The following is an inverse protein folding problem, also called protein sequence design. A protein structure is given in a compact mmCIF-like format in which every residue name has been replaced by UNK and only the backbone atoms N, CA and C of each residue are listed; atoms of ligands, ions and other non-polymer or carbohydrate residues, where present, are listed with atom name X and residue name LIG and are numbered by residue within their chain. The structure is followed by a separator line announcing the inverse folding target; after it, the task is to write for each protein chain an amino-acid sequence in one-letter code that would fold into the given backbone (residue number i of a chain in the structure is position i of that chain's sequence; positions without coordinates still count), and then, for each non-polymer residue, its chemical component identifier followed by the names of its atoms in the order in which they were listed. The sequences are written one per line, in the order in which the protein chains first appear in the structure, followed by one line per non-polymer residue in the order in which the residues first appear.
data_IF_577733848277
#
_entry.id   IF_577733848277
#
_cell.length_a   1.000
_cell.length_b   1.000
_cell.length_c   1.000
_cell.angle_alpha   90.00
_cell.angle_beta   90.00
_cell.angle_gamma   90.00
#
_symmetry.space_group_name_H-M   'P 1'
#
loop_
_entity.id
_entity.type
_entity.pdbx_description
1 polymer ?
#
# COMPACT_ATOMS: atom_id res chain seq x y z
N UNK A 1 -26.18 4.02 -3.63
CA UNK A 1 -25.20 4.08 -2.58
C UNK A 1 -25.31 3.52 -1.19
N UNK A 2 -27.05 3.75 -0.53
CA UNK A 2 -27.85 3.11 0.55
C UNK A 2 -28.00 1.84 0.63
N UNK A 3 -28.53 1.17 -0.51
CA UNK A 3 -28.63 -0.36 -0.78
C UNK A 3 -27.31 -0.93 -0.62
N UNK A 4 -26.19 -0.88 -0.74
CA UNK A 4 -24.88 -1.38 -0.48
C UNK A 4 -24.33 -1.24 0.72
N UNK A 5 -24.63 0.11 1.56
CA UNK A 5 -24.94 0.59 3.23
C UNK A 5 -25.43 -0.26 3.81
N UNK A 6 -26.86 -0.69 3.45
CA UNK A 6 -27.65 -1.55 4.61
C UNK A 6 -27.23 -3.26 4.32
N UNK A 7 -26.67 -3.80 2.96
CA UNK A 7 -25.98 -4.86 2.73
C UNK A 7 -24.76 -4.55 3.86
N UNK A 8 -23.80 -4.29 3.83
CA UNK A 8 -22.80 -3.91 4.84
C UNK A 8 -22.88 -3.98 6.12
N UNK A 9 -24.04 -3.46 6.44
CA UNK A 9 -24.26 -3.66 7.70
C UNK A 9 -25.10 -5.10 8.12
N UNK A 10 -25.76 -5.71 7.46
CA UNK A 10 -25.74 -7.50 7.53
C UNK A 10 -24.33 -8.02 7.38
N UNK A 11 -23.61 -7.49 6.50
CA UNK A 11 -22.93 -7.91 6.50
C UNK A 11 -22.03 -8.25 8.20
N UNK A 12 -21.58 -7.08 8.80
CA UNK A 12 -21.41 -6.81 9.73
C UNK A 12 -21.85 -7.66 11.15
N UNK A 13 -23.21 -8.08 10.97
CA UNK A 13 -24.00 -8.23 12.08
C UNK A 13 -23.63 -9.77 11.64
N UNK A 14 -23.41 -10.21 10.58
CA UNK A 14 -23.01 -11.53 10.59
C UNK A 14 -21.57 -11.94 10.90
N UNK A 15 -20.59 -11.35 10.43
CA UNK A 15 -19.37 -11.63 11.05
C UNK A 15 -19.50 -11.17 12.86
N UNK A 16 -19.94 -10.89 13.21
CA UNK A 16 -20.04 -10.64 14.58
C UNK A 16 -21.08 -11.93 15.20
N UNK A 17 -21.72 -12.28 14.41
CA UNK A 17 -22.31 -13.48 15.02
C UNK A 17 -21.13 -15.00 14.58
N UNK A 18 -20.47 -14.58 13.27
CA UNK A 18 -19.49 -15.72 13.55
C UNK A 18 -18.75 -15.50 14.33
N UNK A 19 -18.05 -14.28 15.03
CA UNK A 19 -17.01 -14.25 15.85
C UNK A 19 -17.46 -14.88 17.34
N UNK A 20 -18.66 -14.96 17.28
CA UNK A 20 -19.31 -15.65 18.31
C UNK A 20 -19.26 -16.91 18.36
N UNK A 21 -19.26 -17.84 17.17
CA UNK A 21 -19.42 -19.33 17.27
C UNK A 21 -18.20 -20.19 17.74
N UNK A 22 -18.37 -20.82 18.95
CA UNK A 22 -17.48 -21.91 19.68
C UNK A 22 -15.79 -22.10 19.44
N UNK A 23 -16.45 -21.95 17.43
CA UNK A 23 -14.91 -23.22 16.72
C UNK A 23 -14.19 -22.26 15.97
N UNK A 24 -14.61 -20.37 16.09
CA UNK A 24 -13.70 -19.48 15.22
C UNK A 24 -12.45 -19.61 16.17
N UNK A 25 -12.52 -19.36 17.22
CA UNK A 25 -11.55 -19.23 18.27
C UNK A 25 -10.64 -20.21 18.21
N UNK A 26 -10.72 -21.77 17.26
CA UNK A 26 -9.75 -22.64 17.21
C UNK A 26 -9.21 -22.47 16.04
N UNK A 27 -9.44 -21.45 15.27
CA UNK A 27 -8.90 -21.08 13.80
C UNK A 27 -8.21 -19.54 13.50
N UNK A 28 -7.12 -19.64 13.86
CA UNK A 28 -6.39 -18.33 13.80
C UNK A 28 -6.72 -17.51 12.73
N UNK A 29 -6.61 -18.31 11.42
CA UNK A 29 -6.29 -17.73 9.98
C UNK A 29 -7.70 -17.25 9.88
N UNK A 30 -9.07 -17.68 10.34
CA UNK A 30 -10.08 -17.43 10.00
C UNK A 30 -10.64 -16.57 10.91
N UNK A 31 -9.95 -16.43 12.40
CA UNK A 31 -10.11 -15.50 13.03
C UNK A 31 -9.51 -14.11 12.67
N UNK A 32 -8.68 -14.30 12.25
CA UNK A 32 -7.87 -13.29 11.80
C UNK A 32 -9.06 -12.53 10.56
N UNK A 33 -8.72 -13.05 9.79
CA UNK A 33 -9.72 -12.84 8.63
C UNK A 33 -10.87 -11.86 8.88
N UNK A 34 -11.30 -12.58 9.79
CA UNK A 34 -13.03 -11.89 10.36
C UNK A 34 -12.53 -10.19 11.04
N UNK A 35 -11.97 -10.50 11.92
CA UNK A 35 -11.32 -9.87 12.86
C UNK A 35 -10.81 -7.66 12.14
N UNK A 36 -10.63 -8.40 10.74
CA UNK A 36 -10.29 -7.44 9.85
C UNK A 36 -11.09 -6.70 9.05
N UNK A 37 -12.18 -7.87 8.41
CA UNK A 37 -13.20 -7.62 7.97
C UNK A 37 -14.16 -6.37 9.01
N UNK A 38 -14.34 -6.86 9.96
CA UNK A 38 -14.88 -6.05 11.08
C UNK A 38 -14.59 -5.11 11.32
N UNK A 39 -13.46 -4.86 11.46
CA UNK A 39 -12.13 -3.23 11.68
C UNK A 39 -12.78 -2.34 10.51
N UNK A 40 -13.00 -2.98 9.43
CA UNK A 40 -12.92 -2.63 7.97
C UNK A 40 -14.12 -1.88 7.99
N UNK A 41 -15.38 -2.44 7.72
CA UNK A 41 -16.74 -2.47 8.06
C UNK A 41 -17.18 -1.59 9.43
N UNK A 42 -16.76 -1.46 10.50
CA UNK A 42 -16.88 -0.84 11.65
C UNK A 42 -17.32 0.67 11.67
N UNK A 43 -16.61 1.26 10.67
CA UNK A 43 -16.49 2.74 10.67
C UNK A 43 -17.18 3.47 9.86
N UNK A 44 -17.64 2.14 8.91
CA UNK A 44 -18.52 2.95 7.65
C UNK A 44 -20.03 2.31 8.40
N UNK A 45 -20.65 1.25 9.22
CA UNK A 45 -21.66 1.23 9.63
C UNK A 45 -21.99 2.00 10.75
N UNK A 46 -20.95 2.34 11.66
CA UNK A 46 -20.94 3.49 12.66
C UNK A 46 -21.56 4.49 11.94
N UNK A 47 -20.87 5.44 10.98
CA UNK A 47 -21.31 6.42 10.13
C UNK A 47 -22.41 6.24 9.62
N UNK A 48 -22.72 5.55 9.13
CA UNK A 48 -24.43 5.04 8.57
C UNK A 48 -25.46 5.06 9.42
N UNK A 49 -25.26 4.38 10.41
CA UNK A 49 -26.58 4.47 11.91
C UNK A 49 -26.36 5.77 12.67
N UNK A 50 -25.62 6.77 13.16
CA UNK A 50 -25.25 8.16 12.93
C UNK A 50 -26.29 8.54 11.81
N UNK A 51 -25.78 8.71 10.76
CA UNK A 51 -26.83 8.94 9.52
C UNK A 51 -28.15 8.70 9.26
N UNK A 52 -28.36 7.20 10.12
CA UNK A 52 -29.89 7.11 10.02
C UNK A 52 -30.77 7.61 11.26
N UNK A 53 -29.62 8.44 12.60
CA UNK A 53 -30.52 8.43 13.23
C UNK A 53 -30.53 9.68 13.03
N UNK A 54 -29.49 10.91 12.66
CA UNK A 54 -30.14 12.33 12.19
C UNK A 54 -31.32 12.32 11.29
N UNK A 55 -31.56 11.55 9.77
CA UNK A 55 -32.34 11.39 9.26
C UNK A 55 -33.90 11.24 9.92
N UNK A 56 -33.98 10.51 11.05
CA UNK A 56 -34.58 9.93 11.79
C UNK A 56 -35.19 11.16 12.62
N UNK A 57 -34.61 12.22 13.45
CA UNK A 57 -34.14 13.20 13.84
C UNK A 57 -35.12 14.27 13.36
N UNK A 58 -34.67 14.54 11.68
CA UNK A 58 -35.20 15.58 11.09
C UNK A 58 -36.78 15.13 10.90
N UNK A 59 -37.03 13.93 10.67
CA UNK A 59 -38.56 13.67 10.36
C UNK A 59 -39.44 14.04 11.63
N UNK A 60 -38.63 13.78 12.66
CA UNK A 60 -39.33 13.87 14.06
C UNK A 60 -39.48 15.20 14.39
N UNK A 61 -38.62 16.09 14.63
CA UNK A 61 -38.45 17.41 14.25
C UNK A 61 -39.77 17.75 13.17
N UNK A 62 -39.99 17.69 11.88
CA UNK A 62 -40.55 17.93 11.29
C UNK A 62 -41.88 17.95 11.65
N UNK A 63 -42.65 17.06 12.21
CA UNK A 63 -43.80 16.81 12.49
C UNK A 63 -43.92 17.21 13.98
N UNK A 64 -43.13 17.37 14.81
CA UNK A 64 -43.51 18.23 16.02
C UNK A 64 -43.56 19.76 16.15
N UNK A 65 -42.91 20.04 14.84
CA UNK A 65 -42.79 21.55 14.30
C UNK A 65 -44.41 21.56 14.04
N UNK A 66 -44.94 20.76 12.98
CA UNK A 66 -46.66 21.19 12.99
C UNK A 66 -47.28 20.83 13.84
N UNK A 67 -47.27 19.92 15.12
CA UNK A 67 -48.23 20.24 16.17
C UNK A 67 -47.87 20.82 17.18
N UNK A 68 -46.96 21.55 17.35
CA UNK A 68 -46.02 22.96 18.03
C UNK A 68 -46.59 23.82 18.35
N UNK A 69 -47.20 24.71 19.45
CA UNK A 69 -47.61 26.51 19.20
C UNK A 69 -46.84 26.92 19.91
N UNK A 70 -45.79 26.16 20.98
CA UNK A 70 -45.29 27.24 21.89
C UNK A 70 -44.00 28.09 21.12
N UNK A 71 -43.80 28.94 21.27
CA UNK A 71 -42.89 30.31 20.39
C UNK A 71 -40.82 29.03 20.88
N UNK A 72 -41.56 29.25 21.94
CA UNK A 72 -39.85 28.43 22.69
C UNK A 72 -39.59 27.23 22.45
N UNK A 73 -40.52 26.16 21.84
CA UNK A 73 -40.01 24.91 21.81
C UNK A 73 -39.91 24.97 20.38
N UNK A 74 -40.73 25.66 19.66
CA UNK A 74 -40.42 25.73 17.91
C UNK A 74 -39.08 26.01 17.72
N UNK A 75 -38.53 27.66 18.33
CA UNK A 75 -37.47 27.89 18.47
C UNK A 75 -36.48 26.64 18.46
N UNK A 76 -36.18 25.63 19.67
CA UNK A 76 -35.43 24.89 20.00
C UNK A 76 -35.63 23.59 19.17
N UNK A 77 -36.93 23.49 18.33
CA UNK A 77 -37.07 22.02 17.24
C UNK A 77 -36.20 22.82 15.71
N UNK A 78 -36.27 24.10 15.45
CA UNK A 78 -35.26 24.63 14.40
C UNK A 78 -34.29 24.41 14.48
N UNK A 79 -33.76 24.69 15.67
CA UNK A 79 -32.13 24.49 15.88
C UNK A 79 -31.80 23.43 16.07
N UNK A 80 -32.68 22.24 16.84
CA UNK A 80 -32.39 20.62 16.17
C UNK A 80 -32.39 20.12 14.87
N UNK A 81 -33.18 20.79 14.15
CA UNK A 81 -33.39 20.12 12.46
C UNK A 81 -32.12 20.63 11.89
N UNK A 82 -31.45 21.98 12.08
CA UNK A 82 -30.38 22.89 11.69
C UNK A 82 -29.15 21.90 11.31
N UNK A 83 -28.91 21.76 12.82
CA UNK A 83 -27.88 21.05 13.45
C UNK A 83 -28.19 19.19 12.56
N UNK A 84 -29.05 18.91 12.86
CA UNK A 84 -29.41 17.37 12.18
C UNK A 84 -29.34 17.67 10.59
N UNK A 85 -29.50 18.64 9.93
CA UNK A 85 -29.01 18.49 8.28
C UNK A 85 -27.42 19.21 8.09
N UNK A 86 -26.76 19.86 8.98
CA UNK A 86 -25.87 20.29 8.90
C UNK A 86 -24.82 18.70 9.08
N UNK A 87 -25.43 17.74 10.07
CA UNK A 87 -24.29 16.69 10.33
C UNK A 87 -24.88 15.89 9.23
N UNK A 88 -25.89 15.63 8.64
CA UNK A 88 -26.40 14.59 7.48
C UNK A 88 -25.17 15.13 6.21
N UNK A 89 -25.05 16.45 6.03
CA UNK A 89 -24.00 16.71 4.72
C UNK A 89 -23.18 16.50 5.32
N UNK A 90 -22.38 16.32 6.49
CA UNK A 90 -21.09 16.26 6.83
C UNK A 90 -21.22 14.51 6.44
N UNK A 91 -21.99 13.73 7.31
CA UNK A 91 -21.92 12.16 7.34
C UNK A 91 -21.86 12.10 5.95
N UNK A 92 -22.82 13.16 4.69
CA UNK A 92 -22.73 11.90 3.61
C UNK A 92 -21.23 12.03 2.82
N UNK A 93 -20.91 12.59 3.42
CA UNK A 93 -19.36 12.97 2.59
C UNK A 93 -18.57 12.42 3.33
N UNK A 94 -18.34 12.10 4.38
CA UNK A 94 -17.77 11.01 4.60
C UNK A 94 -18.00 9.49 4.62
N UNK A 95 -19.33 9.51 4.72
CA UNK A 95 -19.34 7.78 3.82
C UNK A 95 -19.38 7.68 1.99
N UNK A 96 -19.16 8.36 1.83
CA UNK A 96 -18.22 8.95 0.68
C UNK A 96 -16.90 8.48 0.60
N UNK A 97 -16.26 8.80 1.47
CA UNK A 97 -14.82 9.09 1.42
C UNK A 97 -14.71 7.24 2.51
N UNK A 98 -15.19 7.20 3.17
CA UNK A 98 -15.48 5.57 3.98
C UNK A 98 -15.66 4.64 2.54
N UNK A 99 -16.46 4.94 1.57
CA UNK A 99 -16.68 3.81 0.69
C UNK A 99 -15.95 3.70 -0.49
N UNK A 100 -14.82 4.53 -0.59
CA UNK A 100 -13.49 4.40 -1.34
C UNK A 100 -13.00 3.24 -1.12
N UNK A 101 -12.68 2.44 -2.44
CA UNK A 101 -11.49 1.40 -2.60
C UNK A 101 -10.51 2.05 -1.40
N UNK A 102 -10.34 0.64 -0.61
CA UNK A 102 -8.63 0.97 0.10
C UNK A 102 -7.91 -0.08 -0.86
N UNK A 103 -6.82 0.74 -0.75
CA UNK A 103 -5.39 -0.14 -1.12
C UNK A 103 -5.79 -1.52 -0.02
N UNK A 104 -5.37 -2.27 -0.65
CA UNK A 104 -5.09 -3.75 0.10
C UNK A 104 -3.34 -3.68 1.06
N UNK A 105 -2.63 -2.37 0.57
CA UNK A 105 -1.26 -2.36 0.92
C UNK A 105 -1.81 -1.05 1.79
N UNK A 106 -2.41 -0.27 2.72
CA UNK A 106 -2.43 0.56 3.14
C UNK A 106 -2.21 -0.35 4.98
N UNK A 107 -2.72 -1.10 5.08
CA UNK A 107 -1.90 -1.88 6.30
C UNK A 107 -0.73 -2.19 6.53
N UNK A 108 -0.11 -2.46 5.42
CA UNK A 108 1.30 -2.90 5.40
C UNK A 108 2.68 -1.43 5.52
N UNK A 109 3.46 -2.40 6.50
CA UNK A 109 4.84 -1.59 6.33
C UNK A 109 5.81 -1.25 4.93
N UNK A 110 6.17 0.05 5.14
CA UNK A 110 7.28 0.47 3.89
C UNK A 110 8.17 0.41 3.51
N UNK A 111 8.90 0.06 2.95
CA UNK A 111 9.56 -0.32 2.19
C UNK A 111 10.65 1.45 1.31
N UNK A 112 11.04 2.29 2.14
CA UNK A 112 11.41 3.58 1.70
C UNK A 112 12.89 3.38 0.56
N UNK A 113 12.98 4.09 -0.22
CA UNK A 113 13.92 3.70 -1.33
C UNK A 113 14.91 5.33 -1.69
N UNK A 114 15.70 5.86 -0.87
CA UNK A 114 16.22 7.38 -1.50
C UNK A 114 17.55 7.34 -2.68
N UNK A 115 17.25 7.60 -3.38
CA UNK A 115 18.49 7.61 -4.73
C UNK A 115 19.07 9.51 -4.90
N UNK A 116 20.27 9.39 -5.01
CA UNK A 116 20.74 10.82 -5.56
C UNK A 116 20.30 10.86 -6.82
N UNK A 117 20.01 11.82 -7.26
CA UNK A 117 19.32 12.15 -9.06
C UNK A 117 20.66 13.15 -9.48
N UNK A 118 20.15 14.09 -10.30
CA UNK A 118 20.86 15.09 -11.09
C UNK A 118 21.46 15.98 -9.76
N UNK A 119 23.01 16.48 -9.82
CA UNK A 119 23.54 17.26 -8.81
C UNK A 119 24.67 16.64 -8.03
N UNK A 120 25.53 15.67 -8.56
CA UNK A 120 26.44 14.62 -7.77
C UNK A 120 26.71 14.88 -6.18
N UNK A 121 27.48 15.37 -5.96
CA UNK A 121 27.74 15.06 -4.30
C UNK A 121 26.75 15.99 -3.33
N UNK A 122 26.25 16.85 -4.06
CA UNK A 122 25.21 18.01 -3.30
C UNK A 122 23.40 17.27 -3.06
N UNK A 123 23.07 16.04 -4.47
CA UNK A 123 22.31 15.37 -4.13
C UNK A 123 22.42 14.12 -3.51
N UNK A 124 23.43 13.70 -3.38
CA UNK A 124 23.91 12.83 -2.16
C UNK A 124 23.49 13.34 -0.56
N UNK A 125 23.74 14.59 -0.56
CA UNK A 125 24.11 14.73 0.68
C UNK A 125 22.55 15.59 1.20
N UNK A 126 21.63 15.40 0.13
CA UNK A 126 20.19 15.97 0.21
C UNK A 126 19.80 14.97 0.43
N UNK A 127 20.14 13.47 -0.01
CA UNK A 127 19.27 12.17 -0.01
C UNK A 127 19.41 12.11 1.80
N UNK A 128 20.59 12.16 2.21
CA UNK A 128 20.97 11.83 3.72
C UNK A 128 20.06 12.87 4.49
N UNK A 129 19.81 13.87 3.69
CA UNK A 129 18.90 15.09 4.82
C UNK A 129 17.22 14.61 4.51
N UNK A 130 16.77 14.00 3.56
CA UNK A 130 15.32 13.54 3.33
C UNK A 130 15.65 12.34 4.22
N UNK A 131 16.23 11.18 3.88
CA UNK A 131 16.39 9.78 5.11
C UNK A 131 16.36 10.54 6.38
N UNK A 132 17.06 11.32 7.16
CA UNK A 132 16.73 12.31 8.76
C UNK A 132 15.76 12.36 8.59
N UNK A 133 14.61 13.15 7.36
CA UNK A 133 13.62 13.88 8.03
C UNK A 133 12.59 12.53 7.93
N UNK A 134 12.29 11.34 6.94
CA UNK A 134 11.65 10.20 7.51
C UNK A 134 12.15 9.83 8.46
N UNK A 135 13.50 9.30 9.07
CA UNK A 135 13.51 9.01 10.58
C UNK A 135 12.74 9.58 11.36
N UNK A 136 13.06 10.82 11.46
CA UNK A 136 12.35 11.69 12.23
C UNK A 136 10.84 11.64 12.58
N UNK A 137 10.00 11.82 11.37
CA UNK A 137 8.32 11.36 11.22
C UNK A 137 8.31 10.44 11.38
N UNK A 138 9.08 9.16 11.17
CA UNK A 138 8.57 7.89 11.98
C UNK A 138 8.97 7.51 13.40
N UNK A 139 9.68 8.43 13.97
CA UNK A 139 9.83 8.79 15.35
C UNK A 139 8.94 9.55 16.28
N UNK A 140 8.32 10.45 14.97
CA UNK A 140 7.04 10.79 15.85
C UNK A 140 5.86 10.68 15.94
N UNK A 141 5.25 9.40 15.07
CA UNK A 141 4.66 8.37 14.50
C UNK A 141 4.66 7.30 15.67
N UNK A 142 5.84 6.98 16.39
CA UNK A 142 6.07 5.89 17.31
C UNK A 142 6.01 4.50 16.34
N UNK A 143 6.75 5.16 14.84
CA UNK A 143 7.25 3.36 14.06
C UNK A 143 8.73 3.24 13.53
N UNK A 144 9.51 1.96 14.07
CA UNK A 144 10.41 1.39 14.12
C UNK A 144 11.10 1.63 12.74
N UNK A 145 12.11 2.09 12.49
CA UNK A 145 12.94 2.35 11.47
C UNK A 145 14.29 1.01 11.44
N UNK A 146 14.42 0.57 10.08
CA UNK A 146 15.26 -0.49 9.87
C UNK A 146 15.79 -0.28 8.44
N UNK A 147 17.28 0.06 8.58
CA UNK A 147 18.16 0.66 7.81
C UNK A 147 18.53 -0.79 6.95
N UNK A 148 18.24 -0.71 5.74
CA UNK A 148 18.38 -2.43 4.75
C UNK A 148 19.65 -2.27 4.24
N UNK A 149 19.85 -0.96 3.44
CA UNK A 149 21.30 -1.02 2.65
C UNK A 149 21.88 0.63 2.65
N UNK A 150 22.81 0.75 2.63
CA UNK A 150 23.76 2.28 2.35
C UNK A 150 24.88 2.33 1.52
N UNK A 151 24.92 3.23 0.62
CA UNK A 151 26.03 3.30 -0.18
C UNK A 151 26.27 4.80 -0.04
N UNK A 152 26.81 5.29 0.41
CA UNK A 152 27.58 6.48 1.02
C UNK A 152 28.48 6.89 0.10
N UNK A 153 28.67 8.24 -0.31
CA UNK A 153 29.75 9.21 -1.23
C UNK A 153 30.99 9.59 -0.32
N UNK A 154 31.01 9.03 0.88
CA UNK A 154 32.70 9.64 1.71
C UNK A 154 32.73 10.74 2.45
N UNK A 155 31.62 11.64 1.71
CA UNK A 155 31.72 13.15 2.38
C UNK A 155 30.32 12.97 3.58
N UNK A 156 29.64 12.03 3.90
CA UNK A 156 28.12 11.67 4.57
C UNK A 156 27.12 12.17 3.80
N UNK A 157 27.30 11.90 2.24
CA UNK A 157 26.01 11.88 1.17
C UNK A 157 25.87 10.86 1.38
N UNK A 158 24.36 10.54 0.83
CA UNK A 158 24.44 9.16 0.38
C UNK A 158 23.45 9.18 -1.64
N UNK A 159 24.60 7.85 -1.64
CA UNK A 159 24.24 7.67 -3.45
C UNK A 159 22.80 6.90 -3.59
N UNK A 160 22.56 5.89 -2.57
CA UNK A 160 21.52 5.51 -2.25
C UNK A 160 21.31 4.73 -1.06
N UNK A 161 20.25 4.86 -0.28
CA UNK A 161 19.82 4.46 1.00
C UNK A 161 18.11 3.36 0.48
N UNK A 162 18.63 2.41 1.06
CA UNK A 162 17.21 1.48 1.36
C UNK A 162 17.12 1.55 3.03
N UNK A 163 15.51 1.80 3.54
CA UNK A 163 15.53 1.40 5.09
C UNK A 163 13.91 1.10 4.92
N UNK A 164 13.49 0.12 6.19
CA UNK A 164 11.96 -0.17 6.23
C UNK A 164 11.31 0.51 7.60
N UNK A 165 9.93 1.21 7.20
CA UNK A 165 9.57 1.92 8.43
C UNK A 165 8.00 0.66 8.68
N UNK A 166 8.53 0.36 9.66
CA UNK A 166 7.28 -0.60 10.51
C UNK A 166 6.40 -0.66 11.35
N UNK A 167 5.39 -0.05 10.94
CA UNK A 167 4.26 0.92 11.67
C UNK A 167 2.79 0.49 11.06
N UNK A 168 1.90 0.64 11.61
CA UNK A 168 0.36 0.17 11.08
C UNK A 168 0.01 1.35 10.60
N UNK A 169 -0.62 1.36 9.58
CA UNK A 169 -0.81 2.75 8.38
C UNK A 169 0.32 3.17 7.68
N UNK A 170 1.58 2.79 7.94
CA UNK A 170 2.89 3.24 7.49
C UNK A 170 3.10 3.70 5.77
N UNK A 171 2.48 2.84 5.43
CA UNK A 171 2.61 2.50 4.01
C UNK A 171 1.23 3.39 3.05
N UNK A 172 0.05 3.67 4.02
CA UNK A 172 -1.29 4.52 3.95
C UNK A 172 -0.81 6.12 3.43
N UNK A 173 0.26 6.36 4.85
CA UNK A 173 0.48 7.71 4.33
C UNK A 173 1.84 8.03 3.63
N UNK A 174 2.91 7.35 3.49
CA UNK A 174 4.14 7.38 2.93
C UNK A 174 4.34 7.57 1.34
N UNK A 175 3.02 6.67 0.73
CA UNK A 175 3.15 6.23 -0.27
C UNK A 175 2.99 7.60 -1.43
N UNK A 176 2.07 8.43 -0.69
CA UNK A 176 2.50 9.78 -1.34
C UNK A 176 3.74 10.55 -1.64
N UNK A 177 4.45 10.07 -1.09
CA UNK A 177 6.15 10.38 -1.16
C UNK A 177 7.07 10.32 -2.04
N UNK A 178 6.23 9.22 -3.47
CA UNK A 178 7.14 9.09 -3.98
C UNK A 178 7.27 9.71 -5.29
N UNK A 179 8.81 9.92 -6.24
CA UNK A 179 8.61 10.40 -6.95
C UNK A 179 9.93 11.45 -7.40
N UNK A 180 9.99 12.71 -7.66
CA UNK A 180 11.29 13.37 -7.44
C UNK A 180 11.49 14.81 -6.82
N UNK A 181 12.11 14.55 -5.96
CA UNK A 181 12.42 15.42 -5.02
C UNK A 181 13.65 16.97 -5.26
N UNK A 182 13.44 17.96 -5.34
CA UNK A 182 14.15 18.93 -6.16
C UNK A 182 14.77 19.87 -4.96
N UNK A 183 16.18 19.96 -4.24
CA UNK A 183 16.81 21.38 -3.54
C UNK A 183 17.22 21.92 -4.41
N UNK A 184 16.77 23.74 -3.61
CA UNK A 184 17.38 24.76 -4.24
C UNK A 184 18.12 25.34 -3.56
N UNK A 185 19.66 25.28 -3.24
CA UNK A 185 20.41 25.99 -1.90
C UNK A 185 22.09 26.26 -2.61
N UNK A 186 22.70 27.06 -2.16
CA UNK A 186 24.27 27.10 -2.41
C UNK A 186 24.79 25.70 -1.65
N UNK A 187 25.43 24.73 -2.51
CA UNK A 187 25.93 23.45 -2.01
C UNK A 187 27.34 23.86 -0.85
N UNK A 188 27.35 22.94 -0.04
CA UNK A 188 28.54 23.37 1.08
C UNK A 188 29.58 23.18 0.54
N UNK A 189 29.67 22.05 -1.10
CA UNK A 189 30.78 22.17 -2.12
C UNK A 189 30.97 23.10 -2.87
N UNK A 190 30.70 24.19 -3.14
CA UNK A 190 30.23 25.29 -3.94
C UNK A 190 30.97 26.68 -3.25
N UNK A 191 32.24 26.96 -4.01
CA UNK A 191 32.96 28.45 -3.67
C UNK A 191 32.52 29.31 -3.75
N UNK A 192 31.77 29.83 -4.93
CA UNK A 192 31.22 30.48 -5.70
C UNK A 192 29.54 31.64 -5.19
N UNK A 193 29.19 30.85 -4.15
CA UNK A 193 27.63 30.70 -3.56
C UNK A 193 26.81 31.38 -4.41
N UNK A 194 26.55 30.25 -5.38
CA UNK A 194 25.61 29.52 -6.64
C UNK A 194 24.76 28.98 -5.93
N UNK A 195 23.59 29.25 -6.73
CA UNK A 195 22.15 28.54 -5.98
C UNK A 195 22.29 27.57 -7.02
N UNK A 196 22.32 26.29 -6.44
CA UNK A 196 22.32 25.22 -7.29
C UNK A 196 21.00 24.62 -7.10
N UNK A 197 20.87 23.57 -8.25
CA UNK A 197 19.54 22.76 -8.45
C UNK A 197 19.99 21.45 -8.61
N UNK A 198 19.85 20.63 -7.24
CA UNK A 198 20.08 19.32 -7.22
C UNK A 198 18.19 18.48 -7.00
N UNK A 199 18.84 16.79 -7.83
CA UNK A 199 17.31 16.07 -7.35
C UNK A 199 17.77 14.57 -6.96
N UNK A 200 17.15 14.55 -6.09
CA UNK A 200 17.05 12.76 -5.70
C UNK A 200 15.78 12.15 -6.31
N UNK A 201 15.44 10.60 -6.24
CA UNK A 201 14.19 10.33 -6.17
C UNK A 201 13.67 9.20 -5.48
N UNK A 202 12.51 9.49 -4.94
CA UNK A 202 12.18 8.77 -3.28
C UNK A 202 10.88 7.66 -4.43
N UNK A 203 11.48 6.17 -4.17
CA UNK A 203 10.29 5.81 -4.15
C UNK A 203 9.82 4.93 -3.00
N UNK A 204 8.39 4.58 -2.79
CA UNK A 204 7.78 4.00 -2.12
C UNK A 204 7.50 2.72 -2.20
N UNK A 205 7.29 1.61 -1.79
CA UNK A 205 7.26 0.31 -1.98
C UNK A 205 6.18 -0.45 -0.61
N UNK A 206 5.30 -0.98 -0.68
CA UNK A 206 4.84 -1.52 0.26
C UNK A 206 5.57 -3.17 0.70
N UNK A 207 5.69 -3.46 1.72
CA UNK A 207 6.47 -4.64 2.25
C UNK A 207 6.11 -6.05 1.44
N UNK A 208 7.03 -6.19 0.66
CA UNK A 208 6.26 -7.61 0.18
C UNK A 208 6.01 -9.07 0.99
N UNK A 209 5.06 -9.52 0.82
CA UNK A 209 4.38 -10.60 1.54
C UNK A 209 5.22 -11.90 1.21
N UNK A 210 5.95 -13.38 2.31
CA UNK A 210 6.05 -14.25 1.61
C UNK A 210 5.52 -14.95 0.29
N UNK A 211 6.05 -15.48 -0.11
CA UNK A 211 4.84 -16.24 -1.58
C UNK A 211 4.99 -17.51 -0.93
N UNK A 212 3.54 -17.72 -0.46
CA UNK A 212 3.14 -19.52 -0.04
C UNK A 212 2.34 -19.99 -1.61
N UNK A 213 3.54 -21.09 -2.10
CA UNK A 213 3.30 -21.29 -3.17
C UNK A 213 2.98 -22.85 -2.88
N UNK A 214 1.25 -23.17 -3.30
CA UNK A 214 0.69 -24.58 -3.27
C UNK A 214 0.55 -24.61 -4.54
N UNK A 215 1.48 -26.05 -5.26
CA UNK A 215 1.53 -26.48 -5.99
C UNK A 215 0.03 -27.67 -6.04
N UNK A 216 -1.05 -27.47 -7.10
CA UNK A 216 -2.23 -28.19 -7.23
C UNK A 216 -1.85 -29.27 -8.33
N UNK A 217 -2.03 -30.90 -7.30
CA UNK A 217 -1.49 -31.67 -8.28
C UNK A 217 -2.27 -32.19 -9.64
N UNK A 218 -3.74 -31.39 -9.38
CA UNK A 218 -4.62 -32.08 -10.13
C UNK A 218 -4.44 -31.09 -11.50
N UNK A 219 -3.32 -29.90 -11.57
CA UNK A 219 -3.14 -29.44 -12.86
C UNK A 219 -2.12 -30.12 -13.54
N UNK A 220 -1.65 -31.23 -12.81
CA UNK A 220 -0.19 -32.35 -13.47
C UNK A 220 -0.76 -32.92 -13.83
N UNK A 221 -0.24 -33.34 -15.40
CA UNK A 221 -0.21 -34.29 -16.21
C UNK A 221 0.88 -35.43 -16.19
N UNK A 222 0.78 -36.53 -15.74
CA UNK A 222 1.84 -37.58 -15.68
C UNK A 222 1.99 -38.66 -16.86
N UNK A 223 2.75 -38.61 -17.74
CA UNK A 223 2.86 -39.53 -18.46
C UNK A 223 4.25 -40.38 -18.15
N UNK A 224 4.60 -41.73 -18.71
CA UNK A 224 5.39 -42.83 -18.10
C UNK A 224 5.70 -43.22 -19.69
N UNK A 225 6.89 -43.48 -19.03
CA UNK A 225 7.85 -43.84 -20.53
C UNK A 225 9.14 -44.64 -20.62
N UNK A 226 9.32 -45.46 -21.13
CA UNK A 226 10.83 -46.39 -20.68
C UNK A 226 11.93 -44.88 -21.22
N UNK A 227 12.89 -45.60 -20.49
CA UNK A 227 14.50 -44.33 -19.92
C UNK A 227 15.08 -44.96 -21.47
N UNK A 228 15.82 -43.92 -22.12
CA UNK A 228 16.66 -43.96 -22.93
C UNK A 228 18.00 -43.89 -22.23
N UNK A 229 19.17 -45.12 -22.31
CA UNK A 229 20.47 -44.84 -22.61
C UNK A 229 21.12 -45.82 -22.26
N UNK A 230 22.07 -45.99 -22.20
CA UNK A 230 22.96 -47.02 -21.90
C UNK A 230 22.69 -48.13 -20.78
N UNK A 231 22.14 -49.04 -20.86
CA UNK A 231 21.71 -49.86 -19.54
C UNK A 231 20.82 -50.92 -20.03
N UNK A 232 21.05 -52.50 -19.25
CA UNK A 232 20.88 -53.48 -19.45
C UNK A 232 19.22 -53.88 -19.60
N UNK A 233 18.72 -55.29 -19.15
CA UNK A 233 16.92 -55.20 -19.34
C UNK A 233 16.08 -54.64 -18.56
N UNK A 234 16.94 -54.31 -17.65
CA UNK A 234 16.02 -53.17 -16.74
C UNK A 234 15.83 -51.62 -17.25
N UNK A 235 16.37 -51.35 -17.96
CA UNK A 235 16.06 -49.72 -18.89
C UNK A 235 15.50 -50.17 -19.76
N UNK A 236 15.19 -50.92 -20.66
CA UNK A 236 14.59 -51.16 -22.10
C UNK A 236 13.50 -52.35 -21.54
N UNK A 237 13.04 -52.38 -20.14
CA UNK A 237 11.61 -53.44 -20.56
C UNK A 237 10.53 -52.89 -19.33
N UNK A 238 11.42 -51.51 -18.30
CA UNK A 238 10.51 -51.44 -17.23
C UNK A 238 9.87 -49.70 -17.52
N UNK A 239 8.73 -48.98 -17.72
CA UNK A 239 8.30 -47.69 -18.01
C UNK A 239 9.28 -47.16 -16.60
N UNK A 240 10.61 -46.62 -16.57
CA UNK A 240 10.46 -46.02 -15.46
C UNK A 240 10.18 -44.94 -15.50
N UNK A 241 10.50 -43.88 -16.46
CA UNK A 241 10.79 -42.49 -16.69
C UNK A 241 9.89 -42.04 -16.69
N UNK A 242 9.33 -40.44 -16.13
CA UNK A 242 8.48 -39.85 -15.94
C UNK A 242 8.69 -38.30 -16.51
N UNK A 243 7.55 -38.27 -17.55
CA UNK A 243 7.19 -36.70 -17.95
C UNK A 243 5.94 -36.60 -17.52
N UNK A 244 6.42 -35.09 -16.70
CA UNK A 244 5.57 -34.04 -15.84
C UNK A 244 4.89 -32.86 -16.80
N UNK A 245 4.13 -33.00 -17.09
CA UNK A 245 3.90 -31.72 -17.62
C UNK A 245 2.49 -30.59 -16.76
N UNK A 246 2.69 -29.67 -16.46
CA UNK A 246 1.98 -28.49 -15.87
C UNK A 246 1.00 -27.70 -16.93
N UNK A 247 -0.40 -28.65 -16.79
CA UNK A 247 -1.23 -27.62 -17.67
C UNK A 247 -1.39 -26.84 -17.84
N UNK A 248 -1.22 -25.08 -16.80
CA UNK A 248 -1.37 -24.02 -16.99
C UNK A 248 -0.41 -23.13 -17.10
N UNK A 249 0.88 -23.45 -17.03
CA UNK A 249 2.40 -23.13 -17.40
C UNK A 249 2.79 -23.89 -19.06
N UNK A 250 2.70 -25.02 -19.15
CA UNK A 250 2.75 -25.48 -20.26
C UNK A 250 4.29 -26.05 -19.87
N UNK A 251 4.87 -25.84 -18.91
CA UNK A 251 6.15 -26.67 -18.38
C UNK A 251 6.14 -27.98 -18.29
N UNK A 252 7.16 -28.24 -19.16
CA UNK A 252 7.53 -30.05 -19.18
C UNK A 252 8.49 -30.25 -18.40
N UNK A 253 8.64 -31.47 -17.56
CA UNK A 253 9.77 -31.88 -16.72
C UNK A 253 10.16 -33.59 -17.44
N UNK A 254 11.05 -34.23 -17.38
CA UNK A 254 11.24 -35.12 -17.73
C UNK A 254 12.39 -35.91 -17.10
N UNK A 255 12.01 -36.88 -15.86
CA UNK A 255 12.73 -37.82 -15.25
C UNK A 255 12.97 -39.01 -15.59
N UNK A 256 14.06 -39.70 -15.45
CA UNK A 256 14.78 -41.02 -15.46
C UNK A 256 16.00 -41.28 -15.23
N UNK A 257 16.38 -40.55 -14.22
CA UNK A 257 17.93 -40.85 -13.36
C UNK A 257 17.85 -42.27 -12.42
N UNK A 258 16.48 -42.31 -11.83
CA UNK A 258 16.33 -43.21 -10.90
C UNK A 258 15.77 -44.73 -11.57
N UNK A 259 15.68 -45.70 -10.75
CA UNK A 259 15.05 -46.69 -11.32
C UNK A 259 13.65 -47.09 -11.19
N UNK A 260 13.48 -46.26 -10.27
CA UNK A 260 12.10 -46.27 -9.62
C UNK A 260 11.03 -45.29 -10.63
N UNK A 261 10.13 -46.01 -10.80
CA UNK A 261 8.81 -44.55 -11.37
C UNK A 261 8.59 -43.46 -10.40
N UNK A 262 8.29 -43.85 -9.15
CA UNK A 262 7.78 -43.24 -8.04
C UNK A 262 8.83 -42.35 -7.43
N UNK A 263 10.19 -42.55 -7.80
CA UNK A 263 11.42 -42.32 -6.83
C UNK A 263 11.70 -40.65 -8.51
N UNK A 264 11.29 -41.05 -9.99
CA UNK A 264 11.26 -40.58 -10.54
C UNK A 264 10.20 -39.05 -10.69
N UNK A 265 9.17 -39.10 -10.26
CA UNK A 265 8.03 -38.57 -10.27
C UNK A 265 8.04 -37.77 -8.98
N UNK A 266 8.38 -37.97 -8.13
CA UNK A 266 8.86 -37.12 -6.44
C UNK A 266 9.73 -36.19 -6.88
N UNK A 267 11.09 -36.57 -7.94
CA UNK A 267 11.87 -35.75 -8.50
C UNK A 267 11.54 -34.80 -9.45
N UNK A 268 10.57 -34.71 -10.23
CA UNK A 268 9.99 -34.21 -11.04
C UNK A 268 9.40 -33.27 -10.50
N UNK A 269 8.38 -33.43 -9.34
CA UNK A 269 7.39 -32.61 -8.68
C UNK A 269 8.31 -32.01 -8.02
N UNK A 270 9.23 -32.33 -7.16
CA UNK A 270 10.44 -31.28 -6.62
C UNK A 270 11.09 -30.22 -7.52
N UNK A 271 11.10 -30.17 -8.63
CA UNK A 271 11.79 -29.49 -10.04
C UNK A 271 10.85 -28.73 -10.45
N UNK A 272 9.60 -29.50 -10.58
CA UNK A 272 8.37 -28.36 -11.16
C UNK A 272 8.26 -27.37 -9.86
N UNK A 273 8.43 -27.95 -8.43
CA UNK A 273 7.65 -26.67 -7.58
C UNK A 273 9.00 -25.36 -7.45
N UNK A 274 10.11 -26.22 -7.79
CA UNK A 274 11.28 -25.24 -7.82
C UNK A 274 11.22 -24.11 -8.95
N UNK A 275 10.89 -24.61 -10.31
CA UNK A 275 10.46 -23.64 -11.19
C UNK A 275 9.53 -22.71 -11.20
N UNK A 276 8.72 -23.30 -10.74
CA UNK A 276 6.95 -22.06 -10.75
C UNK A 276 7.23 -21.29 -9.66
N UNK A 277 8.24 -21.80 -8.42
CA UNK A 277 8.40 -20.94 -7.59
C UNK A 277 9.43 -19.72 -8.14
N UNK A 278 10.27 -20.23 -8.91
CA UNK A 278 11.33 -19.34 -9.68
C UNK A 278 10.66 -18.23 -10.48
N UNK A 279 9.56 -19.08 -11.37
CA UNK A 279 8.81 -17.74 -12.22
C UNK A 279 7.74 -16.97 -11.48
N UNK A 280 7.00 -17.26 -10.17
CA UNK A 280 6.36 -16.34 -9.34
C UNK A 280 7.59 -15.28 -8.93
N UNK A 281 8.50 -15.95 -8.18
CA UNK A 281 9.44 -14.78 -7.78
C UNK A 281 9.82 -13.75 -8.83
N UNK A 282 10.69 -14.12 -10.23
CA UNK A 282 10.71 -13.29 -11.08
C UNK A 282 9.58 -12.63 -11.99
N UNK A 283 8.24 -12.86 -11.47
CA UNK A 283 7.02 -12.10 -12.15
C UNK A 283 6.93 -10.99 -11.37
N UNK A 284 7.06 -11.57 -9.74
CA UNK A 284 6.74 -10.56 -8.88
C UNK A 284 8.26 -9.01 -8.77
N UNK A 285 9.41 -9.68 -8.95
CA UNK A 285 10.72 -8.99 -9.14
C UNK A 285 10.19 -7.81 -10.32
N UNK A 286 9.81 -8.56 -11.26
CA UNK A 286 9.48 -7.60 -12.76
C UNK A 286 7.99 -6.82 -12.33
N UNK A 287 7.23 -7.38 -11.51
CA UNK A 287 6.15 -6.06 -11.04
C UNK A 287 6.65 -4.97 -10.61
N UNK A 288 7.53 -5.19 -9.09
CA UNK A 288 7.82 -4.59 -8.50
C UNK A 288 8.86 -3.46 -9.32
N UNK A 289 9.88 -4.01 -10.29
CA UNK A 289 10.76 -2.81 -11.26
C UNK A 289 9.85 -1.74 -11.43
N UNK A 290 8.79 -2.23 -12.70
CA UNK A 290 7.82 -1.56 -13.20
C UNK A 290 7.07 -0.31 -12.05
N UNK A 291 6.58 -1.13 -10.79
CA UNK A 291 6.42 -0.28 -9.92
C UNK A 291 7.03 0.87 -9.63
N UNK A 292 8.09 0.69 -9.81
CA UNK A 292 9.44 1.45 -9.19
C UNK A 292 9.89 2.26 -10.41
N UNK A 293 9.71 1.95 -11.61
CA UNK A 293 10.08 2.85 -12.75
C UNK A 293 9.49 3.79 -12.92
N UNK A 294 7.97 3.43 -12.67
CA UNK A 294 6.87 4.50 -12.52
C UNK A 294 6.35 5.54 -11.37
N UNK A 295 7.00 5.31 -10.62
CA UNK A 295 7.27 6.05 -9.59
C UNK A 295 8.21 7.39 -9.32
N UNK A 296 9.69 6.91 -10.18
CA UNK A 296 10.99 7.68 -10.44
C UNK A 296 11.09 8.38 -11.43
N UNK A 297 10.41 7.81 -12.42
CA UNK A 297 10.23 8.50 -13.89
C UNK A 297 12.14 8.20 -14.19
N UNK A 298 12.54 9.64 -14.82
CA UNK A 298 13.88 9.63 -15.31
C UNK A 298 15.01 10.54 -13.98
N UNK A 299 14.42 10.92 -13.27
CA UNK A 299 15.26 11.65 -11.45
C UNK A 299 15.35 12.77 -12.66
N UNK A 300 14.93 13.78 -13.72
CA UNK A 300 15.50 14.96 -14.13
C UNK A 300 14.90 16.06 -13.21
N UNK A 301 15.65 17.06 -13.51
CA UNK A 301 15.16 18.21 -12.85
C UNK A 301 13.58 18.84 -13.33
N UNK A 302 13.37 18.71 -14.55
CA UNK A 302 11.92 18.53 -14.50
C UNK A 302 10.86 18.01 -14.00
N UNK A 303 11.22 16.70 -13.64
CA UNK A 303 10.06 16.19 -13.02
C UNK A 303 9.76 16.03 -11.56
N UNK A 304 9.70 17.35 -11.48
CA UNK A 304 9.78 17.81 -10.08
C UNK A 304 8.21 17.55 -9.45
N UNK A 305 7.96 16.27 -8.41
CA UNK A 305 6.96 16.23 -7.41
C UNK A 305 6.74 17.59 -6.50
N UNK A 306 8.08 17.70 -5.26
CA UNK A 306 8.13 18.63 -4.46
C UNK A 306 9.71 19.04 -4.74
N UNK A 307 9.99 20.31 -4.41
CA UNK A 307 10.89 21.79 -4.24
C UNK A 307 10.64 21.69 -2.63
N UNK A 308 12.40 21.50 -2.67
CA UNK A 308 12.91 22.17 -1.21
C UNK A 308 13.94 23.69 -1.38
N UNK A 309 13.40 24.90 -1.52
CA UNK A 309 13.72 26.13 -1.96
C UNK A 309 14.67 26.66 -0.21
N UNK A 310 15.99 26.57 0.10
CA UNK A 310 16.48 27.23 1.31
C UNK A 310 16.27 28.74 1.29
N UNK A 311 16.87 29.06 -0.04
CA UNK A 311 17.18 30.75 0.07
C UNK A 311 16.00 31.41 0.31
N UNK A 312 14.49 30.81 0.31
CA UNK A 312 13.00 31.52 0.90
C UNK A 312 12.59 30.39 1.62
N UNK A 313 13.04 29.43 2.24
CA UNK A 313 12.56 28.78 3.46
C UNK A 313 11.19 27.99 3.66
N UNK A 314 11.06 27.57 1.91
CA UNK A 314 9.86 26.96 1.60
C UNK A 314 10.08 25.74 0.97
N UNK A 315 8.94 25.14 0.91
CA UNK A 315 8.74 23.64 0.33
C UNK A 315 7.28 23.69 -0.57
N UNK A 316 7.57 23.44 -1.81
CA UNK A 316 6.46 23.57 -2.44
C UNK A 316 5.98 22.30 -3.11
N UNK A 317 4.98 21.48 -2.60
CA UNK A 317 4.32 20.35 -3.55
C UNK A 317 3.46 20.72 -4.61
N UNK A 318 4.02 20.24 -5.95
CA UNK A 318 3.78 21.33 -7.57
C UNK A 318 2.59 19.98 -7.98
N UNK A 319 2.37 18.89 -7.25
CA UNK A 319 1.11 18.19 -7.70
C UNK A 319 -0.08 19.04 -7.08
N UNK A 320 -0.27 19.57 -6.15
CA UNK A 320 -1.30 19.64 -5.25
C UNK A 320 -1.34 21.50 -5.68
N UNK A 321 -0.33 21.91 -5.40
CA UNK A 321 0.22 23.63 -5.80
C UNK A 321 0.34 23.96 -3.99
N UNK A 322 -0.05 23.21 -3.24
CA UNK A 322 0.75 23.66 -1.90
C UNK A 322 1.87 24.39 -1.28
N UNK A 323 2.12 25.14 -0.81
CA UNK A 323 3.26 26.14 -0.62
C UNK A 323 3.62 26.32 1.10
N UNK A 324 4.64 25.79 1.66
CA UNK A 324 4.56 25.89 2.81
C UNK A 324 5.72 26.62 3.51
N UNK A 325 5.90 27.92 4.41
CA UNK A 325 7.07 29.05 4.49
C UNK A 325 7.20 28.64 5.77
N UNK A 326 8.26 27.26 5.91
CA UNK A 326 8.61 26.21 7.08
C UNK A 326 9.35 25.34 6.88
N UNK A 327 10.52 25.38 6.00
CA UNK A 327 11.32 24.08 5.58
C UNK A 327 12.06 23.33 6.60
N UNK A 328 12.36 24.28 7.49
CA UNK A 328 13.29 23.71 8.47
C UNK A 328 12.30 22.73 9.40
N UNK A 329 11.35 23.20 9.89
CA UNK A 329 10.58 22.20 10.52
C UNK A 329 9.80 21.15 10.10
N UNK A 330 9.73 21.22 8.27
CA UNK A 330 9.44 19.94 7.41
C UNK A 330 10.70 18.57 7.02
N UNK A 331 11.93 19.28 7.27
CA UNK A 331 13.37 18.76 7.05
C UNK A 331 13.57 18.03 8.70
N UNK A 332 12.71 18.86 10.17
CA UNK A 332 12.55 17.50 11.28
C UNK A 332 11.83 16.75 11.03
N UNK A 333 10.82 16.53 10.53
CA UNK A 333 9.99 15.56 10.80
C UNK A 333 8.37 15.96 10.54
N UNK A 334 8.23 17.49 10.05
CA UNK A 334 6.38 18.19 10.59
C UNK A 334 6.09 17.68 9.07
N UNK A 335 5.72 16.53 8.50
CA UNK A 335 5.29 16.20 7.23
C UNK A 335 3.60 16.15 7.53
N UNK A 336 3.05 15.94 8.11
CA UNK A 336 0.89 15.88 8.10
C UNK A 336 0.72 16.66 7.23
N UNK A 337 1.09 17.75 7.52
CA UNK A 337 0.18 18.77 6.63
C UNK A 337 0.03 18.48 5.18
N UNK A 338 1.32 18.14 4.85
CA UNK A 338 1.36 18.04 3.03
C UNK A 338 0.96 16.39 2.90
N UNK A 339 1.20 15.76 3.65
CA UNK A 339 0.75 14.15 3.59
C UNK A 339 -0.74 14.07 3.65
N UNK A 340 -1.79 14.81 5.25
CA UNK A 340 -3.11 15.15 4.63
C UNK A 340 -3.58 15.76 3.26
N UNK A 341 -2.93 16.64 3.10
CA UNK A 341 -3.17 17.63 1.83
C UNK A 341 -3.53 17.02 0.88
N UNK A 342 -2.34 15.56 0.52
CA UNK A 342 -1.78 14.64 -0.94
C UNK A 342 -3.52 14.00 -0.45
N UNK A 343 -3.30 13.17 0.71
CA UNK A 343 -4.27 12.16 0.90
C UNK A 343 -5.86 12.90 0.34
N UNK A 344 -6.18 14.22 1.16
CA UNK A 344 -7.57 14.69 0.28
C UNK A 344 -7.67 15.20 -0.76
N UNK A 345 -6.19 15.67 -1.33
CA UNK A 345 -6.35 15.59 -2.94
C UNK A 345 -6.86 14.53 -4.35
N UNK A 346 -6.21 13.08 -3.31
CA UNK A 346 -6.58 11.75 -4.05
C UNK A 346 -7.89 11.26 -3.75
N UNK A 347 -8.48 11.66 -2.60
CA UNK A 347 -9.68 11.02 -2.15
C UNK A 347 -10.89 12.26 -3.07
N UNK A 348 -10.35 13.33 -3.42
CA UNK A 348 -11.33 14.30 -4.04
C UNK A 348 -11.22 13.66 -5.58
N UNK A 349 -10.17 13.88 -5.77
CA UNK A 349 -9.58 12.79 -7.53
C UNK A 349 -10.38 11.26 -7.99
N UNK A 350 -10.89 10.55 -6.61
CA UNK A 350 -11.24 9.24 -6.46
C UNK A 350 -12.97 9.63 -6.49
N UNK A 351 -13.41 10.17 -5.90
CA UNK A 351 -14.80 10.73 -5.94
C UNK A 351 -14.74 11.01 -7.22
N UNK A 352 -14.20 12.17 -7.96
CA UNK A 352 -14.71 12.45 -9.17
C UNK A 352 -15.02 11.24 -10.32
N UNK A 353 -14.01 10.58 -9.99
CA UNK A 353 -14.34 9.17 -10.96
C UNK A 353 -15.45 8.72 -10.84
N UNK A 354 -15.39 8.20 -9.17
CA UNK A 354 -16.90 7.23 -8.90
C UNK A 354 -17.90 7.87 -9.55
N UNK A 355 -17.99 9.51 -9.71
CA UNK A 355 -19.36 10.29 -10.39
C UNK A 355 -19.58 10.16 -11.79
N UNK A 356 -18.65 10.19 -12.39
CA UNK A 356 -18.81 10.00 -13.64
C UNK A 356 -18.67 8.33 -14.44
#
# INVERSE_FOLDING_TARGET
MFDKLEDLLVRLEEILSELNEPGVANDPARFQKLMKEQSELQPIVDAYKEYKACQQTVEESLMMLDEESDEEMREMLKEELADAKSRIEELETELKILLLPKDPNDSKNVIVEIRAGAGGDEAALFAAEIYRMYVKYAESRRWKTELMSLNENGIGGFKEVTFMINGAGAYSRLKYESGVHRVQRVPETESGGRIHTSTITVAIMPEAEEIDFQLDLNDCKFDVFRASGNGGQCVNTTDSAVRLTHIPTGIVISCQDEKSQLKNRDKALRVLRSRLYDMELQKRHDEEAEARRSQVGTGDRSEKNRTYNFPQGRVTDHRIKLTLHRLDTILNGDLDEIIDSLIAADQTAKLAKMNQ
#
